data_IF_223361784257
#
_entry.id   IF_223361784257
#
_cell.length_a   1.000
_cell.length_b   1.000
_cell.length_c   1.000
_cell.angle_alpha   90.00
_cell.angle_beta   90.00
_cell.angle_gamma   90.00
#
_symmetry.space_group_name_H-M   'P 1'
#
loop_
_entity.id
_entity.type
_entity.pdbx_description
1 polymer ?
#
# COMPACT_ATOMS: atom_id res chain seq x y z
N UNK A 1 -56.90 11.36 -1.13
CA UNK A 1 -55.90 10.58 -1.78
C UNK A 1 -54.73 12.22 -2.52
N UNK A 2 -53.79 12.28 -1.73
CA UNK A 2 -52.70 13.14 -2.43
C UNK A 2 -51.36 12.71 -2.09
N UNK A 3 -50.87 11.79 -2.94
CA UNK A 3 -49.60 11.23 -3.09
C UNK A 3 -48.87 12.64 -4.09
N UNK A 4 -48.41 13.75 -3.43
CA UNK A 4 -47.11 14.44 -4.35
C UNK A 4 -46.05 13.71 -3.18
N UNK A 5 -45.18 12.62 -4.72
CA UNK A 5 -43.98 12.26 -4.04
C UNK A 5 -42.94 13.59 -3.52
N UNK A 6 -42.83 13.21 -2.17
CA UNK A 6 -42.15 14.03 -1.23
C UNK A 6 -40.78 14.01 -1.14
N UNK A 7 -39.95 13.19 -2.47
CA UNK A 7 -38.98 13.00 -2.74
C UNK A 7 -37.37 14.46 -3.39
N UNK A 8 -38.65 15.00 -3.14
CA UNK A 8 -37.95 16.56 -3.63
C UNK A 8 -38.33 17.66 -3.34
N UNK A 9 -38.73 17.37 -1.94
CA UNK A 9 -38.66 18.49 -1.00
C UNK A 9 -37.39 19.47 -0.67
N UNK A 10 -37.02 20.47 -0.94
CA UNK A 10 -35.55 20.89 -0.85
C UNK A 10 -34.97 20.66 0.58
N UNK A 11 -35.95 21.14 1.88
CA UNK A 11 -35.10 20.77 3.19
C UNK A 11 -35.00 19.14 3.00
N UNK A 12 -35.50 18.02 2.70
CA UNK A 12 -35.35 16.31 2.75
C UNK A 12 -34.21 15.84 1.72
N UNK A 13 -34.03 16.62 0.54
CA UNK A 13 -33.00 16.12 -0.52
C UNK A 13 -31.97 15.93 0.20
N UNK A 14 -31.20 17.00 1.10
CA UNK A 14 -29.89 16.80 1.71
C UNK A 14 -30.32 16.05 2.98
N UNK A 15 -31.27 15.16 3.87
CA UNK A 15 -31.50 14.51 4.51
C UNK A 15 -31.08 13.18 3.41
N UNK A 16 -32.02 12.67 2.57
CA UNK A 16 -31.82 11.59 1.58
C UNK A 16 -30.53 11.47 1.20
N UNK A 17 -29.56 12.52 0.76
CA UNK A 17 -28.70 11.91 0.22
C UNK A 17 -27.35 11.73 1.21
N UNK A 18 -27.20 12.79 2.50
CA UNK A 18 -26.31 12.65 3.75
C UNK A 18 -26.77 11.27 4.47
N UNK A 19 -28.21 10.70 4.34
CA UNK A 19 -28.53 9.50 5.23
C UNK A 19 -28.18 8.75 3.83
N UNK A 20 -28.05 8.75 3.00
CA UNK A 20 -27.71 7.05 2.15
C UNK A 20 -26.42 7.29 2.06
N UNK A 21 -25.22 8.35 2.14
CA UNK A 21 -23.84 8.26 2.10
C UNK A 21 -23.45 7.47 3.34
N UNK A 22 -24.33 7.90 4.58
CA UNK A 22 -23.95 7.60 6.23
C UNK A 22 -24.75 6.32 6.36
N UNK A 23 -25.34 6.14 5.73
CA UNK A 23 -25.58 4.24 6.14
C UNK A 23 -24.77 3.32 5.27
N UNK A 24 -24.58 3.71 3.92
CA UNK A 24 -23.45 3.09 3.02
C UNK A 24 -22.02 3.24 3.78
N UNK A 25 -21.57 3.90 4.69
CA UNK A 25 -20.35 4.02 5.50
C UNK A 25 -20.45 3.25 6.62
N UNK A 26 -21.94 3.46 7.15
CA UNK A 26 -22.12 2.03 8.35
C UNK A 26 -22.45 0.86 8.02
N UNK A 27 -23.06 0.44 6.69
CA UNK A 27 -23.03 -1.03 6.39
C UNK A 27 -21.85 -1.57 6.22
N UNK A 28 -21.40 -0.92 5.30
CA UNK A 28 -19.53 -1.21 5.01
C UNK A 28 -18.75 -1.69 6.49
N UNK A 29 -18.76 -0.91 7.21
CA UNK A 29 -18.56 -0.95 9.11
C UNK A 29 -18.76 -2.25 9.88
N UNK A 30 -20.36 -2.32 9.57
CA UNK A 30 -20.36 -3.50 10.05
C UNK A 30 -20.82 -4.86 9.22
N UNK A 31 -20.53 -5.13 8.39
CA UNK A 31 -20.21 -6.37 7.48
C UNK A 31 -18.43 -6.25 7.41
N UNK A 32 -17.60 -5.23 7.29
CA UNK A 32 -16.27 -5.49 7.85
C UNK A 32 -16.09 -6.09 9.46
N UNK A 33 -16.85 -5.68 10.45
CA UNK A 33 -17.24 -6.17 12.00
C UNK A 33 -17.43 -7.42 11.49
N UNK A 34 -18.27 -7.66 11.32
CA UNK A 34 -19.14 -9.39 10.95
C UNK A 34 -18.73 -9.95 9.88
N UNK A 35 -17.58 -9.90 8.98
CA UNK A 35 -16.60 -10.98 8.01
C UNK A 35 -15.72 -10.95 8.63
N UNK A 36 -14.92 -10.08 9.88
CA UNK A 36 -13.93 -10.25 10.73
C UNK A 36 -13.02 -9.29 9.42
N UNK A 37 -13.42 -8.46 8.43
CA UNK A 37 -12.36 -7.75 7.91
C UNK A 37 -11.34 -6.98 8.41
N UNK A 38 -9.97 -6.81 8.98
CA UNK A 38 -9.39 -6.42 9.43
C UNK A 38 -9.02 -4.84 8.80
N UNK A 39 -9.32 -4.31 8.99
CA UNK A 39 -8.80 -2.48 8.82
C UNK A 39 -7.72 -2.20 9.30
N UNK A 40 -7.06 -2.44 10.28
CA UNK A 40 -6.04 -2.47 10.69
C UNK A 40 -4.40 -1.91 9.37
N UNK A 41 -3.87 -1.43 9.13
CA UNK A 41 -2.88 -1.35 8.41
C UNK A 41 -1.81 -2.32 8.91
N UNK A 42 -1.82 -3.51 8.37
CA UNK A 42 -0.99 -4.35 8.82
C UNK A 42 0.52 -4.27 7.78
N UNK A 43 2.09 -3.46 8.18
CA UNK A 43 2.69 -3.20 7.47
C UNK A 43 3.35 -3.65 7.01
N UNK A 44 3.36 -5.45 7.26
CA UNK A 44 3.39 -6.76 6.63
C UNK A 44 2.44 -7.15 5.18
N UNK A 45 1.23 -6.89 5.16
CA UNK A 45 0.71 -6.88 4.54
C UNK A 45 0.39 -5.79 3.27
N UNK A 46 1.19 -4.49 3.76
CA UNK A 46 1.12 -3.18 2.75
C UNK A 46 2.41 -3.53 1.96
N UNK A 47 3.45 -3.84 2.26
CA UNK A 47 4.47 -3.90 2.03
C UNK A 47 5.41 -5.00 1.65
N UNK A 48 4.57 -6.10 1.19
CA UNK A 48 5.47 -7.65 1.21
C UNK A 48 6.90 -7.66 0.71
N UNK A 49 6.89 -7.14 -0.30
CA UNK A 49 8.41 -7.17 -0.73
C UNK A 49 9.33 -6.29 0.00
N UNK A 50 9.13 -5.52 0.54
CA UNK A 50 10.14 -4.22 1.39
C UNK A 50 10.20 -5.69 2.69
N UNK A 51 9.23 -5.95 3.47
CA UNK A 51 9.65 -7.20 4.35
C UNK A 51 10.19 -8.04 4.26
N UNK A 52 10.10 -8.82 2.52
CA UNK A 52 11.24 -9.58 2.33
C UNK A 52 12.51 -9.32 2.26
N UNK A 53 12.59 -8.01 1.62
CA UNK A 53 13.97 -7.44 1.59
C UNK A 53 14.52 -7.23 3.41
N UNK A 54 13.89 -6.77 4.16
CA UNK A 54 14.14 -6.61 5.13
C UNK A 54 14.77 -8.31 5.93
N UNK A 55 13.76 -8.83 6.14
CA UNK A 55 14.39 -10.32 6.36
C UNK A 55 15.55 -11.21 5.32
N UNK A 56 15.81 -10.96 4.20
CA UNK A 56 17.14 -11.41 3.67
C UNK A 56 17.97 -10.29 4.05
N UNK A 57 18.28 -9.39 4.38
CA UNK A 57 19.07 -8.72 5.29
C UNK A 57 19.19 -9.08 6.72
N UNK A 58 18.00 -9.55 7.88
CA UNK A 58 18.62 -10.06 9.13
C UNK A 58 19.15 -11.44 8.57
N UNK A 59 18.97 -12.25 7.74
CA UNK A 59 20.03 -13.45 7.13
C UNK A 59 20.99 -13.20 6.84
N UNK A 60 21.48 -12.31 6.55
CA UNK A 60 22.22 -12.03 5.91
C UNK A 60 22.69 -12.35 4.51
N UNK A 61 21.63 -12.28 3.43
CA UNK A 61 21.64 -12.89 1.99
C UNK A 61 21.90 -11.76 1.60
N UNK A 62 21.61 -10.37 2.07
CA UNK A 62 21.64 -9.02 1.46
C UNK A 62 22.35 -8.31 2.51
N UNK A 63 23.56 -7.35 2.02
CA UNK A 63 24.29 -6.72 2.91
C UNK A 63 23.57 -5.52 3.75
N UNK A 64 23.29 -5.55 4.85
CA UNK A 64 22.77 -4.60 5.92
C UNK A 64 22.42 -3.43 5.86
N UNK A 65 23.69 -2.64 5.00
CA UNK A 65 23.91 -1.07 4.48
C UNK A 65 23.05 -0.81 3.13
N UNK A 66 22.09 -1.94 2.27
CA UNK A 66 22.52 -1.94 1.09
C UNK A 66 21.21 -1.29 0.65
N UNK A 67 20.69 0.07 -0.02
CA UNK A 67 19.50 0.96 -0.39
C UNK A 67 18.31 -0.31 -0.58
N UNK A 68 17.42 -0.52 -0.06
CA UNK A 68 16.20 -1.52 0.06
C UNK A 68 15.82 -1.09 -2.16
N UNK A 69 15.98 0.23 -2.56
CA UNK A 69 15.40 0.24 -3.98
C UNK A 69 16.30 -0.38 -4.77
N UNK A 70 17.74 -0.58 -4.29
CA UNK A 70 18.55 -1.33 -5.82
C UNK A 70 18.36 -3.01 -5.90
N UNK A 71 17.39 -3.33 -4.90
CA UNK A 71 16.71 -4.53 -5.27
C UNK A 71 15.95 -5.04 -6.19
N UNK A 72 15.39 -4.33 -6.76
CA UNK A 72 13.92 -3.94 -7.41
C UNK A 72 14.80 -4.71 -8.89
N UNK A 73 13.73 -6.17 -8.44
CA UNK A 73 13.54 -7.03 -10.13
C UNK A 73 14.03 -6.65 -11.62
N UNK A 74 13.52 -5.32 -11.54
CA UNK A 74 13.21 -4.80 -12.79
C UNK A 74 14.19 -3.80 -13.40
N UNK A 75 15.45 -3.97 -13.73
CA UNK A 75 16.65 -2.67 -14.07
C UNK A 75 15.97 -1.74 -14.71
N UNK A 76 14.89 -0.90 -14.39
CA UNK A 76 14.92 0.21 -15.66
C UNK A 76 15.91 1.65 -15.29
N UNK A 77 15.56 2.13 -16.65
CA UNK A 77 17.03 2.93 -16.94
C UNK A 77 17.31 3.98 -16.33
N UNK A 78 16.51 4.29 -15.45
CA UNK A 78 16.50 5.56 -14.24
C UNK A 78 17.38 4.71 -12.66
N UNK A 79 17.01 3.24 -12.35
CA UNK A 79 18.19 2.98 -11.46
C UNK A 79 19.08 2.35 -12.31
N UNK A 80 19.55 1.97 -13.32
CA UNK A 80 20.87 1.75 -13.91
C UNK A 80 21.91 3.12 -14.04
N UNK A 81 21.01 4.59 -14.19
CA UNK A 81 21.61 5.98 -14.26
C UNK A 81 21.75 5.71 -12.49
N UNK A 82 21.38 5.97 -11.79
CA UNK A 82 21.46 5.67 -10.34
C UNK A 82 22.43 4.71 -10.27
N UNK A 83 22.86 3.67 -10.17
CA UNK A 83 23.76 2.62 -9.64
C UNK A 83 24.71 3.22 -10.58
N UNK A 84 24.76 3.38 -11.48
CA UNK A 84 26.24 4.02 -12.24
C UNK A 84 26.72 5.30 -11.72
N UNK A 85 25.83 6.02 -10.55
CA UNK A 85 26.37 7.62 -10.40
C UNK A 85 27.03 7.12 -9.48
N UNK A 86 26.89 5.76 -7.89
CA UNK A 86 26.83 5.44 -6.89
C UNK A 86 27.67 3.83 -6.87
N UNK A 87 28.38 3.83 -8.24
CA UNK A 87 29.30 2.76 -8.17
C UNK A 87 30.26 2.73 -7.17
N UNK A 88 31.21 3.82 -7.00
CA UNK A 88 31.96 3.91 -5.88
C UNK A 88 31.54 3.36 -4.49
N UNK A 89 30.48 3.89 -4.64
CA UNK A 89 29.94 3.86 -2.64
C UNK A 89 29.07 2.10 -2.37
N UNK A 90 28.57 1.69 -3.50
CA UNK A 90 27.95 0.47 -3.43
C UNK A 90 28.59 -1.01 -4.52
N UNK A 91 29.74 -0.08 -5.09
CA UNK A 91 30.42 -1.38 -5.64
C UNK A 91 30.52 -2.77 -4.68
N UNK A 92 31.22 -2.78 -3.43
CA UNK A 92 31.54 -3.76 -2.73
C UNK A 92 30.18 -4.56 -2.65
N UNK A 93 29.42 -4.07 -2.28
CA UNK A 93 27.91 -4.77 -2.07
C UNK A 93 27.10 -5.42 -3.17
N UNK A 94 27.16 -4.79 -3.87
CA UNK A 94 26.77 -5.42 -5.51
C UNK A 94 27.65 -6.46 -6.02
N UNK A 95 29.19 -6.82 -5.76
CA UNK A 95 30.15 -7.55 -6.12
C UNK A 95 29.73 -8.59 -4.94
N UNK A 96 29.52 -8.54 -3.84
CA UNK A 96 28.96 -9.61 -2.89
C UNK A 96 27.53 -10.53 -3.20
N UNK A 97 26.76 -9.75 -3.69
CA UNK A 97 25.49 -9.96 -4.73
C UNK A 97 25.39 -11.32 -5.77
N UNK A 98 26.86 -10.89 -6.85
CA UNK A 98 27.46 -11.90 -8.11
C UNK A 98 28.09 -12.98 -7.81
N UNK A 99 28.41 -13.24 -6.25
CA UNK A 99 29.36 -14.05 -5.94
C UNK A 99 29.28 -14.99 -5.55
N UNK A 100 27.90 -15.45 -5.81
CA UNK A 100 26.69 -16.62 -5.45
C UNK A 100 26.18 -17.84 -6.56
#
# INVERSE_FOLDING_TARGET
MGGHTRLWHPKWFSRYIWGTFATIQLTGFICDQSYGINRQKNVEIMWPWWHEIMRKKEKGEIPMNMPGYMLCKYRNECEERWTAEREEEFGEFMGAMDSE
#
